data_IF_538022369150
#
_entry.id   IF_538022369150
#
_cell.length_a   1.000
_cell.length_b   1.000
_cell.length_c   1.000
_cell.angle_alpha   90.00
_cell.angle_beta   90.00
_cell.angle_gamma   90.00
#
_symmetry.space_group_name_H-M   'P 1'
#
loop_
_entity.id
_entity.type
_entity.pdbx_description
1 polymer ?
#
# COMPACT_ATOMS: atom_id res chain seq x y z
N UNK A 1 -10.10 -11.74 -15.08
CA UNK A 1 -10.20 -10.61 -14.82
C UNK A 1 -10.69 -10.78 -13.18
N UNK A 2 -9.41 -10.62 -12.22
CA UNK A 2 -9.04 -10.37 -11.17
C UNK A 2 -9.85 -9.19 -10.45
N UNK A 3 -10.64 -9.77 -9.62
CA UNK A 3 -11.43 -8.56 -8.45
C UNK A 3 -10.99 -7.69 -8.36
N UNK A 4 -11.39 -6.06 -8.87
CA UNK A 4 -10.98 -4.54 -8.02
C UNK A 4 -11.68 -4.49 -6.98
N UNK A 5 -11.17 -3.77 -5.84
CA UNK A 5 -11.74 -2.76 -4.93
C UNK A 5 -12.31 -3.88 -3.99
N UNK A 6 -11.74 -4.95 -3.98
CA UNK A 6 -12.18 -6.19 -2.84
C UNK A 6 -11.82 -5.31 -1.65
N UNK A 7 -10.55 -4.89 -1.41
CA UNK A 7 -9.78 -4.83 -0.26
C UNK A 7 -9.14 -3.18 -0.12
N UNK A 8 -10.52 -2.38 -0.97
CA UNK A 8 -10.64 -0.60 -0.35
C UNK A 8 -10.63 -0.47 0.42
N UNK A 9 -11.99 -0.63 1.08
CA UNK A 9 -12.20 -0.65 2.68
C UNK A 9 -11.63 -0.60 3.55
N UNK A 10 -10.76 -1.95 3.65
CA UNK A 10 -9.67 -1.84 4.23
C UNK A 10 -8.44 -0.90 3.91
N UNK A 11 -8.38 -0.34 3.34
CA UNK A 11 -7.33 0.41 2.63
C UNK A 11 -7.60 1.64 3.53
N UNK A 12 -8.72 2.03 3.13
CA UNK A 12 -9.22 3.62 3.46
C UNK A 12 -9.29 3.59 4.87
N UNK A 13 -9.33 2.63 5.72
CA UNK A 13 -9.58 2.58 7.33
C UNK A 13 -8.46 2.43 7.55
N UNK A 14 -7.08 2.09 6.65
CA UNK A 14 -5.73 2.14 7.14
C UNK A 14 -4.68 3.10 6.81
N UNK A 15 -5.85 4.13 5.79
CA UNK A 15 -5.18 5.01 5.10
C UNK A 15 -4.05 6.18 6.05
N UNK A 16 -5.24 6.78 7.37
CA UNK A 16 -4.68 8.03 8.18
C UNK A 16 -2.83 7.30 9.12
N UNK A 17 -2.82 5.80 8.63
CA UNK A 17 -1.93 5.34 9.56
C UNK A 17 -1.07 5.33 8.84
N UNK A 18 -1.32 4.90 7.55
CA UNK A 18 -0.11 4.42 6.39
C UNK A 18 0.50 6.31 6.40
N UNK A 19 -0.14 7.18 6.16
CA UNK A 19 -0.16 8.71 5.67
C UNK A 19 0.57 8.98 6.55
N UNK A 20 0.19 8.71 8.13
CA UNK A 20 1.34 9.26 8.74
C UNK A 20 2.49 8.77 9.11
N UNK A 21 2.45 6.84 9.12
CA UNK A 21 4.07 6.66 8.80
C UNK A 21 4.90 6.93 7.72
N UNK A 22 4.30 7.29 6.16
CA UNK A 22 4.87 7.69 5.25
C UNK A 22 5.37 9.13 5.89
N UNK A 23 4.90 10.17 6.36
CA UNK A 23 5.25 11.55 6.52
C UNK A 23 6.16 11.44 7.94
N UNK A 24 6.21 10.68 8.78
CA UNK A 24 6.59 11.43 10.08
C UNK A 24 7.98 10.14 10.32
N UNK A 25 7.49 8.19 10.16
CA UNK A 25 8.66 7.55 10.15
C UNK A 25 8.97 6.72 9.32
N UNK A 26 10.15 7.59 8.81
CA UNK A 26 10.91 7.20 7.60
C UNK A 26 11.09 4.93 8.25
N UNK A 27 10.76 4.61 7.24
CA UNK A 27 11.47 2.84 7.03
C UNK A 27 10.82 2.71 8.34
N UNK A 28 9.56 2.37 8.52
CA UNK A 28 8.72 2.23 9.57
C UNK A 28 7.68 1.23 8.74
N UNK A 29 6.80 0.47 9.68
CA UNK A 29 5.59 -0.68 9.51
C UNK A 29 5.02 -0.89 11.07
N UNK A 30 3.39 -1.46 10.20
CA UNK A 30 2.65 -1.85 11.34
C UNK A 30 1.93 -3.20 10.87
N UNK A 31 1.64 -4.04 11.66
CA UNK A 31 0.34 -5.11 12.18
C UNK A 31 -0.39 -5.15 11.39
N UNK A 32 -0.96 -5.52 10.68
CA UNK A 32 -2.31 -5.52 9.79
C UNK A 32 -3.61 -6.92 10.21
N UNK A 33 -4.92 -6.46 10.28
CA UNK A 33 -5.56 -7.88 10.95
C UNK A 33 -5.71 -8.53 9.41
N UNK A 34 -4.79 -9.75 9.58
CA UNK A 34 -5.49 -11.40 8.51
C UNK A 34 -6.45 -11.69 8.62
N UNK A 35 -6.89 -11.17 9.55
CA UNK A 35 -9.03 -12.05 9.41
C UNK A 35 -9.36 -10.87 8.28
N UNK A 36 -8.95 -9.38 8.55
CA UNK A 36 -9.88 -8.62 7.81
C UNK A 36 -9.69 -8.62 6.40
N UNK A 37 -8.58 -9.37 5.65
CA UNK A 37 -8.04 -9.57 4.24
C UNK A 37 -8.65 -10.78 4.25
N UNK A 38 -8.47 -11.72 5.09
CA UNK A 38 -9.10 -13.05 4.46
C UNK A 38 -11.05 -12.99 4.50
N UNK A 39 -11.84 -12.38 5.35
CA UNK A 39 -12.83 -12.24 5.46
C UNK A 39 -13.32 -11.89 4.06
N UNK A 40 -12.43 -10.97 3.19
CA UNK A 40 -13.48 -10.06 2.42
C UNK A 40 -12.51 -11.05 1.13
N UNK A 41 -11.19 -11.44 0.95
CA UNK A 41 -11.08 -12.30 0.21
C UNK A 41 -10.46 -13.95 0.43
N UNK A 42 -9.71 -14.77 -0.82
CA UNK A 42 -9.54 -16.08 -0.67
C UNK A 42 -8.43 -16.27 -1.35
N UNK A 43 -7.48 -15.70 -1.29
CA UNK A 43 -6.15 -15.63 -1.79
C UNK A 43 -5.35 -16.53 -1.25
N UNK A 44 -4.13 -17.03 -2.13
CA UNK A 44 -3.23 -17.72 -1.91
C UNK A 44 -2.12 -16.57 -1.27
N UNK A 45 -1.58 -15.71 -1.44
CA UNK A 45 -0.76 -14.90 -1.04
C UNK A 45 -1.51 -13.60 -1.27
N UNK A 46 -1.05 -13.17 -0.34
CA UNK A 46 -1.28 -11.49 0.67
C UNK A 46 -0.41 -10.58 0.13
N UNK A 47 1.14 -11.39 0.58
CA UNK A 47 2.18 -10.68 0.01
C UNK A 47 2.49 -9.92 -1.27
N UNK A 48 2.67 -8.13 -0.88
CA UNK A 48 3.03 -7.34 -2.43
C UNK A 48 3.87 -6.76 -2.11
N UNK A 49 4.67 -5.65 -3.63
CA UNK A 49 5.32 -4.78 -3.32
C UNK A 49 4.84 -3.66 -3.74
N UNK A 50 4.70 -2.60 -3.87
CA UNK A 50 4.08 -0.93 -4.31
C UNK A 50 5.61 -0.19 -4.18
N UNK A 51 5.77 0.47 -5.36
CA UNK A 51 6.69 1.61 -5.41
C UNK A 51 5.81 2.51 -5.85
N UNK A 52 5.65 3.59 -5.26
CA UNK A 52 5.27 5.21 -6.44
C UNK A 52 6.44 6.07 -6.07
N UNK A 53 6.67 6.45 -6.95
CA UNK A 53 7.65 7.63 -7.61
C UNK A 53 6.64 9.19 -8.12
N UNK A 54 7.11 9.79 -8.10
CA UNK A 54 6.34 11.74 -8.88
C UNK A 54 4.78 11.49 -8.78
N UNK A 55 4.32 10.49 -8.04
CA UNK A 55 2.74 10.63 -7.53
C UNK A 55 2.08 9.65 -8.52
N UNK A 56 3.02 8.32 -9.22
CA UNK A 56 2.62 7.22 -10.01
C UNK A 56 3.65 5.97 -9.77
N UNK A 57 2.41 4.80 -9.71
CA UNK A 57 3.38 3.57 -9.28
C UNK A 57 4.10 3.35 -10.67
N UNK A 58 5.37 2.40 -10.05
CA UNK A 58 6.64 2.64 -10.97
C UNK A 58 6.83 1.25 -10.91
N UNK A 59 6.28 0.00 -10.28
CA UNK A 59 6.36 -1.27 -10.39
C UNK A 59 5.40 -2.34 -10.98
N UNK A 60 5.29 -3.39 -11.46
CA UNK A 60 4.24 -4.20 -11.86
C UNK A 60 3.64 -4.75 -10.33
N UNK A 61 2.37 -4.22 -10.31
CA UNK A 61 1.66 -5.05 -9.22
C UNK A 61 0.56 -5.86 -9.79
N UNK A 62 0.26 -6.29 -11.31
CA UNK A 62 -0.83 -6.53 -11.59
C UNK A 62 -1.47 -7.72 -11.10
N UNK A 63 -0.47 -8.53 -10.72
CA UNK A 63 -0.85 -10.14 -9.91
C UNK A 63 -1.15 -10.07 -8.64
N UNK A 64 -1.69 -8.79 -8.06
CA UNK A 64 -1.68 -8.79 -6.46
C UNK A 64 -3.11 -7.45 -6.56
N UNK A 65 -4.32 -7.84 -6.25
CA UNK A 65 -5.47 -7.01 -6.67
C UNK A 65 -5.49 -6.35 -5.02
N UNK A 66 -4.54 -6.73 -4.06
CA UNK A 66 -4.30 -6.05 -2.74
C UNK A 66 -3.80 -5.09 -3.10
N UNK A 67 -2.26 -5.48 -3.66
CA UNK A 67 -1.27 -3.85 -3.88
C UNK A 67 -2.65 -3.00 -5.27
N UNK A 68 -3.24 -3.06 -6.31
CA UNK A 68 -3.86 -2.56 -6.61
C UNK A 68 -5.26 -1.66 -5.78
N UNK A 69 -5.46 -2.33 -5.23
CA UNK A 69 -6.58 -1.40 -4.40
C UNK A 69 -5.85 -0.78 -3.59
N UNK A 70 -4.87 -0.62 -3.23
CA UNK A 70 -3.66 0.39 -2.40
C UNK A 70 -3.79 1.50 -2.96
N UNK A 71 -3.25 1.11 -4.27
CA UNK A 71 -2.60 2.37 -4.93
C UNK A 71 -3.30 3.29 -5.19
N UNK A 72 -4.60 2.69 -5.39
CA UNK A 72 -5.86 3.26 -5.60
C UNK A 72 -6.15 4.52 -4.71
N UNK A 73 -6.17 3.60 -3.70
CA UNK A 73 -6.65 4.63 -2.14
C UNK A 73 -5.74 5.61 -1.96
N UNK A 74 -4.09 5.28 -2.45
CA UNK A 74 -2.94 6.19 -2.23
C UNK A 74 -3.15 7.17 -2.98
N UNK A 75 -3.17 7.22 -4.22
CA UNK A 75 -2.87 7.85 -5.58
C UNK A 75 -3.75 8.94 -5.62
N UNK A 76 -5.28 8.71 -5.08
CA UNK A 76 -6.10 9.23 -4.98
C UNK A 76 -5.86 10.96 -3.68
N UNK A 77 -5.14 10.62 -3.15
CA UNK A 77 -5.16 11.71 -2.12
C UNK A 77 -3.45 12.26 -2.75
N UNK A 78 -4.00 13.53 -2.69
CA UNK A 78 -2.72 14.87 -3.22
C UNK A 78 -1.83 15.10 -2.30
N UNK A 79 -1.92 14.45 -0.82
CA UNK A 79 -0.86 14.70 0.20
C UNK A 79 0.25 13.48 -0.27
N UNK A 80 -0.34 12.16 -0.59
CA UNK A 80 0.76 11.29 -0.84
C UNK A 80 1.33 11.57 -2.46
N UNK A 81 0.41 12.31 -3.63
CA UNK A 81 1.39 12.10 -4.24
C UNK A 81 2.50 13.74 -4.40
N UNK A 82 2.29 14.47 -3.32
CA UNK A 82 3.22 15.75 -2.98
C UNK A 82 4.36 14.83 -2.04
N UNK A 83 3.87 14.08 -1.43
CA UNK A 83 5.56 13.21 -0.57
C UNK A 83 6.03 12.69 -1.28
N UNK A 84 5.50 11.75 -3.07
CA UNK A 84 6.77 11.32 -3.70
C UNK A 84 6.89 12.13 -4.71
N UNK A 85 7.23 13.38 -4.64
CA UNK A 85 7.63 13.96 -5.31
C UNK A 85 9.23 14.14 -5.07
N UNK A 86 10.01 13.71 -6.28
CA UNK A 86 11.50 14.00 -5.76
C UNK A 86 11.92 12.20 -4.96
N UNK A 87 10.82 11.86 -4.73
CA UNK A 87 11.42 10.55 -3.85
C UNK A 87 10.33 9.28 -4.09
N UNK A 88 10.86 8.17 -3.89
CA UNK A 88 10.43 6.58 -3.95
C UNK A 88 9.96 6.31 -2.58
N UNK A 89 8.42 6.04 -2.87
CA UNK A 89 7.87 5.30 -1.25
C UNK A 89 7.52 4.14 -1.82
N UNK A 90 8.22 3.40 -1.06
CA UNK A 90 8.22 1.85 -1.31
C UNK A 90 6.96 1.14 0.34
N UNK A 91 6.08 0.30 -0.31
CA UNK A 91 5.28 0.09 0.54
C UNK A 91 5.14 -1.28 0.21
N UNK A 92 5.59 -2.26 0.96
CA UNK A 92 5.59 -3.87 1.11
C UNK A 92 4.83 -4.64 2.19
N UNK A 93 4.13 -5.23 1.70
CA UNK A 93 3.30 -6.17 3.06
C UNK A 93 4.31 -7.97 2.76
N UNK A 94 4.56 -8.23 4.23
CA UNK A 94 4.42 -9.41 4.10
C UNK A 94 3.54 -10.78 3.74
N UNK A 95 3.75 -12.03 4.17
CA UNK A 95 2.97 -12.86 4.54
C UNK A 95 2.21 -12.99 5.50
N UNK A 96 3.06 -12.51 6.44
CA UNK A 96 2.52 -12.31 7.54
C UNK A 96 1.41 -11.37 8.07
N UNK A 97 1.64 -10.75 6.98
CA UNK A 97 0.37 -9.02 7.33
C UNK A 97 1.26 -8.03 8.00
N UNK A 98 2.47 -8.03 8.05
CA UNK A 98 3.02 -6.78 8.69
C UNK A 98 3.59 -5.86 7.26
N UNK A 99 3.03 -4.91 7.11
CA UNK A 99 3.30 -3.80 6.27
C UNK A 99 4.33 -2.76 6.56
N UNK A 100 5.28 -2.95 5.68
CA UNK A 100 6.79 -2.01 5.89
C UNK A 100 6.54 -0.92 4.76
N UNK A 101 6.76 0.23 5.36
CA UNK A 101 7.12 1.70 4.21
C UNK A 101 8.50 2.48 4.92
N UNK A 102 8.86 2.59 3.20
CA UNK A 102 10.20 2.96 3.38
C UNK A 102 9.65 4.39 2.43
N UNK A 103 11.00 5.42 2.84
CA UNK A 103 10.80 6.94 2.22
C UNK A 103 12.48 6.60 1.26
N UNK A 104 12.47 6.23 0.40
CA UNK A 104 13.90 6.26 -0.19
C UNK A 104 13.97 7.60 -1.14
N UNK A 105 15.30 8.42 -1.08
CA UNK A 105 15.50 9.12 -1.62
C UNK A 105 16.95 8.90 -3.06
N UNK A 106 16.89 9.76 -3.83
CA UNK A 106 17.93 9.66 -4.83
C UNK A 106 19.19 10.03 -4.02
#
# INVERSE_FOLDING_TARGET
>A
MGSQHLYTDIWRKEFQDILALTEFFPSSGKQLSAADFEAVGNRKRYAFRLEIADGMVVNNIDGSAVARDLAEVLLASEQVRSISTGKRIVIAMSSGFYLSISLEGR
#
